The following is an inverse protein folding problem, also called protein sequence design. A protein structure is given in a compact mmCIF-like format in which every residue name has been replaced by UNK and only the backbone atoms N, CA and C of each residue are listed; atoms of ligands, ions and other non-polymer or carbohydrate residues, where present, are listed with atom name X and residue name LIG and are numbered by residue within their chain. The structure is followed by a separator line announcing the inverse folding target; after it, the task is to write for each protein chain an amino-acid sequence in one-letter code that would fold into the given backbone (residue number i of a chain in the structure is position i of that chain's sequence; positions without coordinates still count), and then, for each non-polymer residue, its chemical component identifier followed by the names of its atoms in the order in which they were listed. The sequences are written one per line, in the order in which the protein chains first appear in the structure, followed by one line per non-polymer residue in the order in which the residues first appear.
data_IF_100518820486
#
_entry.id   IF_100518820486
#
_cell.length_a   1.000
_cell.length_b   1.000
_cell.length_c   1.000
_cell.angle_alpha   90.00
_cell.angle_beta   90.00
_cell.angle_gamma   90.00
#
_symmetry.space_group_name_H-M   'P 1'
#
loop_
_entity.id
_entity.type
_entity.pdbx_description
1 polymer ?
#
# COMPACT_ATOMS: atom_id res chain seq x y z
N UNK A 1 35.65 2.57 30.41
CA UNK A 1 34.32 2.73 31.06
C UNK A 1 33.64 2.88 29.69
N UNK A 2 32.35 2.51 29.42
CA UNK A 2 31.71 2.95 28.58
C UNK A 2 30.96 4.55 29.53
N UNK A 3 30.88 5.36 28.61
CA UNK A 3 29.99 6.35 28.50
C UNK A 3 28.43 6.14 28.64
N UNK A 4 27.98 6.97 30.38
CA UNK A 4 26.47 6.88 30.64
C UNK A 4 25.84 6.70 29.72
N UNK A 5 25.27 7.66 28.96
CA UNK A 5 24.87 7.20 27.70
C UNK A 5 24.70 6.46 27.29
N UNK A 6 25.91 5.12 26.56
CA UNK A 6 25.98 3.97 26.24
C UNK A 6 25.30 3.15 27.24
N UNK A 7 25.61 2.99 28.65
CA UNK A 7 25.27 2.07 29.64
C UNK A 7 23.68 2.56 29.42
N UNK A 8 22.97 3.63 29.31
CA UNK A 8 21.36 3.85 29.59
C UNK A 8 21.47 3.28 27.98
N UNK A 9 21.61 3.48 26.89
CA UNK A 9 21.26 2.44 25.06
C UNK A 9 21.30 1.31 25.73
N UNK A 10 22.08 0.78 26.42
CA UNK A 10 22.25 -0.31 26.30
C UNK A 10 21.35 -0.96 27.60
N UNK A 11 20.85 -1.01 28.84
CA UNK A 11 19.93 -0.90 29.40
C UNK A 11 18.40 -1.13 29.26
N UNK A 12 18.21 0.18 28.06
CA UNK A 12 17.12 -0.30 27.37
C UNK A 12 16.91 -1.09 26.44
N UNK A 13 18.08 -1.27 25.78
CA UNK A 13 18.23 -3.10 24.55
C UNK A 13 17.68 -3.60 25.53
N UNK A 14 18.52 -4.12 26.32
CA UNK A 14 18.27 -5.01 27.73
C UNK A 14 16.84 -5.64 27.41
N UNK A 15 16.40 -4.24 28.34
CA UNK A 15 14.68 -4.06 29.06
C UNK A 15 13.87 -4.82 27.73
N UNK A 16 13.57 -3.73 26.18
CA UNK A 16 13.29 -4.01 25.61
C UNK A 16 13.43 -5.51 24.93
N UNK A 17 14.47 -6.01 24.89
CA UNK A 17 14.88 -7.59 24.53
C UNK A 17 13.75 -8.24 25.78
N UNK A 18 14.35 -8.42 27.07
CA UNK A 18 13.46 -9.03 28.20
C UNK A 18 11.57 -9.32 27.56
N UNK A 19 11.41 -7.86 27.38
CA UNK A 19 10.15 -7.24 27.00
C UNK A 19 9.65 -8.40 25.93
N UNK A 20 10.03 -8.07 25.12
CA UNK A 20 9.29 -8.57 23.47
C UNK A 20 9.82 -10.26 23.18
N UNK A 21 10.68 -10.76 24.53
CA UNK A 21 10.95 -11.92 24.45
C UNK A 21 9.74 -12.70 25.66
N UNK A 22 9.44 -12.13 26.50
CA UNK A 22 8.53 -12.34 28.13
C UNK A 22 7.27 -12.44 27.94
N UNK A 23 6.59 -11.25 27.07
CA UNK A 23 5.67 -10.97 26.49
C UNK A 23 4.80 -12.00 25.56
N UNK A 24 3.66 -11.63 26.19
CA UNK A 24 2.24 -12.47 24.75
C UNK A 24 2.68 -11.88 23.32
N UNK A 25 2.36 -12.69 22.36
CA UNK A 25 2.42 -11.96 21.09
C UNK A 25 1.35 -10.65 20.80
N UNK A 26 0.62 -11.10 21.28
CA UNK A 26 -0.37 -9.62 21.18
C UNK A 26 0.12 -8.29 21.56
N UNK A 27 0.39 -8.45 23.26
CA UNK A 27 1.70 -7.29 23.25
C UNK A 27 2.68 -6.85 22.82
N UNK A 28 3.47 -8.00 22.79
CA UNK A 28 4.82 -8.12 21.31
C UNK A 28 4.62 -6.65 20.24
N UNK A 29 3.44 -7.38 19.53
CA UNK A 29 3.13 -6.33 18.20
C UNK A 29 2.82 -4.69 18.58
N UNK A 30 2.10 -5.25 19.99
CA UNK A 30 1.51 -3.46 19.94
C UNK A 30 2.29 -2.38 20.40
N UNK A 31 3.74 -3.70 21.26
CA UNK A 31 4.91 -2.50 21.32
C UNK A 31 5.82 -2.25 20.22
N UNK A 32 5.79 -3.39 19.53
CA UNK A 32 6.82 -2.82 18.14
C UNK A 32 5.77 -1.83 17.57
N UNK A 33 4.84 -1.40 16.96
CA UNK A 33 3.92 -0.60 16.41
C UNK A 33 3.77 0.62 17.34
N UNK A 34 3.80 0.81 18.15
CA UNK A 34 4.35 1.74 18.92
C UNK A 34 5.71 2.15 18.90
N UNK A 35 6.45 1.65 18.94
CA UNK A 35 8.03 2.06 18.67
C UNK A 35 8.14 2.32 17.22
N UNK A 36 7.82 1.68 16.24
CA UNK A 36 7.89 2.31 14.71
C UNK A 36 6.95 4.15 14.54
N UNK A 37 6.09 3.58 15.18
CA UNK A 37 5.16 5.10 15.07
C UNK A 37 6.13 6.42 16.38
N UNK A 38 6.64 5.49 17.23
CA UNK A 38 8.12 6.62 17.99
C UNK A 38 8.83 7.19 17.30
N UNK A 39 9.09 6.39 16.24
CA UNK A 39 10.70 6.30 15.86
C UNK A 39 10.32 6.99 14.31
N UNK A 40 9.36 6.65 13.77
CA UNK A 40 8.68 7.68 12.47
C UNK A 40 8.80 8.84 12.39
N UNK A 41 7.88 9.21 14.13
CA UNK A 41 7.77 10.79 14.43
C UNK A 41 9.08 11.47 14.72
N UNK A 42 9.92 10.37 15.77
CA UNK A 42 11.29 11.19 15.03
C UNK A 42 11.73 11.44 14.10
N UNK A 43 11.98 10.84 12.91
CA UNK A 43 12.68 10.50 11.75
C UNK A 43 11.96 12.02 11.25
N UNK A 44 10.15 12.22 11.19
CA UNK A 44 9.89 13.69 10.70
C UNK A 44 10.18 14.90 11.23
N UNK A 45 10.44 14.75 12.76
CA UNK A 45 11.29 15.73 13.69
C UNK A 45 12.69 16.05 13.11
N UNK A 46 13.56 15.39 12.75
CA UNK A 46 14.94 15.47 12.09
C UNK A 46 15.32 15.59 10.90
N UNK A 47 13.80 15.47 9.97
CA UNK A 47 14.10 15.97 8.48
C UNK A 47 12.55 16.47 8.41
N UNK A 48 13.04 17.74 8.57
CA UNK A 48 11.36 18.58 8.15
C UNK A 48 11.31 19.02 7.01
N UNK A 49 12.53 18.77 6.21
CA UNK A 49 12.37 19.21 5.02
C UNK A 49 12.02 17.90 3.84
N UNK A 50 11.49 17.02 4.63
CA UNK A 50 10.89 15.53 3.81
C UNK A 50 9.88 16.24 3.03
N UNK A 51 9.67 15.44 1.67
CA UNK A 51 8.43 15.65 1.18
C UNK A 51 7.35 15.36 1.57
N UNK A 52 6.16 16.08 1.48
CA UNK A 52 5.04 16.36 1.77
C UNK A 52 4.45 14.71 1.59
N UNK A 53 4.35 13.76 0.67
CA UNK A 53 3.93 12.76 0.35
C UNK A 53 4.59 11.98 1.56
N UNK A 54 5.82 11.72 1.98
CA UNK A 54 6.47 11.13 3.36
C UNK A 54 5.80 11.13 4.22
N UNK A 55 5.26 12.39 4.99
CA UNK A 55 4.12 12.94 5.81
C UNK A 55 2.88 12.40 5.55
N UNK A 56 2.40 12.38 4.72
CA UNK A 56 1.17 12.09 4.41
C UNK A 56 0.94 10.55 4.69
N UNK A 57 1.89 10.12 3.90
CA UNK A 57 1.86 8.64 4.08
C UNK A 57 2.14 8.01 5.53
N UNK A 58 3.15 8.36 5.96
CA UNK A 58 3.40 8.46 7.80
C UNK A 58 1.98 8.18 8.75
N UNK A 59 0.94 9.62 7.97
CA UNK A 59 -0.25 9.52 8.82
C UNK A 59 -1.24 8.73 8.58
N UNK A 60 -1.20 8.40 7.22
CA UNK A 60 -2.33 7.38 6.83
C UNK A 60 -1.49 6.11 7.24
N UNK A 61 -0.26 5.34 7.70
CA UNK A 61 -0.19 4.35 8.03
C UNK A 61 0.00 4.53 9.54
N UNK A 62 -0.06 5.89 10.19
CA UNK A 62 -0.57 5.67 11.42
C UNK A 62 -1.83 5.18 12.07
N UNK A 63 -2.35 6.32 11.23
CA UNK A 63 -3.44 5.81 11.27
C UNK A 63 -4.38 4.64 11.26
N UNK A 64 -4.26 3.74 10.07
CA UNK A 64 -4.54 2.76 9.75
C UNK A 64 -3.76 1.54 10.70
N UNK A 65 -2.96 1.56 11.14
CA UNK A 65 -2.49 0.88 11.99
C UNK A 65 -2.37 1.05 13.74
N UNK A 66 -3.37 2.09 13.56
CA UNK A 66 -3.92 2.29 14.79
C UNK A 66 -5.38 1.83 15.36
N UNK A 67 -6.02 1.89 14.37
CA UNK A 67 -6.98 1.35 14.00
C UNK A 67 -7.08 -0.36 13.64
N UNK A 68 -6.38 -1.06 12.77
CA UNK A 68 -6.01 -2.08 13.06
C UNK A 68 -5.11 -2.66 14.47
N UNK A 69 -5.01 -1.80 15.28
CA UNK A 69 -4.40 -2.28 16.59
C UNK A 69 -5.57 -2.18 17.73
N UNK A 70 -5.98 -1.56 17.60
CA UNK A 70 -7.32 -1.59 18.43
C UNK A 70 -8.39 -2.36 18.25
N UNK A 71 -8.53 -2.77 16.40
CA UNK A 71 -9.62 -4.10 16.21
C UNK A 71 -9.06 -5.70 16.80
N UNK A 72 -8.08 -5.59 16.94
CA UNK A 72 -7.76 -6.97 16.59
C UNK A 72 -6.55 -7.36 17.99
N UNK A 73 -6.07 -5.89 18.65
CA UNK A 73 -5.31 -6.44 19.89
C UNK A 73 -5.92 -5.60 21.09
N UNK A 74 -6.62 -7.11 21.87
CA UNK A 74 -7.36 -6.27 23.10
C UNK A 74 -6.63 -5.79 24.31
N UNK A 75 -5.27 -6.03 24.69
CA UNK A 75 -4.65 -5.22 25.19
C UNK A 75 -4.45 -3.92 24.91
N UNK A 76 -3.92 -3.43 23.17
CA UNK A 76 -4.15 -2.07 23.31
C UNK A 76 -5.42 -1.30 23.11
N UNK A 77 -6.58 -2.36 22.85
CA UNK A 77 -7.94 -1.46 22.68
C UNK A 77 -8.73 -1.02 24.31
N UNK A 78 -8.48 -2.32 25.19
CA UNK A 78 -8.63 -2.33 26.60
C UNK A 78 -7.60 -0.21 27.30
N UNK A 79 -6.50 -0.27 26.69
CA UNK A 79 -5.64 0.67 27.62
C UNK A 79 -5.98 2.21 26.74
N UNK A 80 -6.46 1.52 25.50
CA UNK A 80 -6.74 3.10 24.85
C UNK A 80 -8.31 3.61 24.61
N UNK A 81 -9.12 2.78 23.98
CA UNK A 81 -10.38 3.29 24.03
C UNK A 81 -11.32 2.60 24.93
N UNK A 82 -11.13 1.29 25.41
CA UNK A 82 -11.64 0.74 26.43
C UNK A 82 -11.92 1.39 27.49
N UNK A 83 -10.51 1.81 27.96
CA UNK A 83 -10.63 2.95 29.66
C UNK A 83 -11.53 4.31 29.25
N UNK A 84 -11.73 4.66 27.80
CA UNK A 84 -11.73 6.35 27.53
C UNK A 84 -13.65 5.83 27.58
N UNK A 85 -13.88 4.57 26.79
CA UNK A 85 -15.86 4.67 26.81
C UNK A 85 -16.23 3.96 27.79
N UNK A 86 -15.56 3.56 29.22
CA UNK A 86 -15.83 3.35 30.77
C UNK A 86 -15.82 5.10 31.02
N UNK A 87 -15.81 6.14 30.72
CA UNK A 87 -16.41 7.14 30.73
C UNK A 87 -17.98 7.63 30.70
N UNK A 88 -18.49 6.76 29.33
CA UNK A 88 -19.45 7.62 28.69
C UNK A 88 -20.74 5.82 28.95
N UNK A 89 -20.01 4.87 28.74
CA UNK A 89 -20.88 3.76 28.95
C UNK A 89 -20.85 2.86 30.28
N UNK A 90 -21.75 2.59 31.38
CA UNK A 90 -21.63 1.96 32.74
C UNK A 90 -21.12 0.26 32.10
N UNK A 91 -20.06 -0.16 32.93
CA UNK A 91 -19.20 -1.24 32.61
C UNK A 91 -20.79 -2.61 32.46
N UNK A 92 -20.07 -2.94 31.78
CA UNK A 92 -21.42 -4.65 31.60
C UNK A 92 -21.27 -5.22 32.87
N UNK A 93 -22.21 -5.59 33.44
CA UNK A 93 -22.50 -6.94 34.50
C UNK A 93 -21.86 -8.52 34.13
N UNK A 94 -21.95 -8.46 32.88
CA UNK A 94 -21.36 -9.63 32.63
C UNK A 94 -19.91 -10.11 32.63
N UNK A 95 -19.31 -8.69 32.29
CA UNK A 95 -17.81 -8.09 32.40
C UNK A 95 -17.03 -7.35 32.72
N UNK A 96 -17.30 -6.65 34.19
CA UNK A 96 -16.81 -5.75 35.02
C UNK A 96 -15.83 -5.15 35.08
N UNK A 97 -14.43 -6.56 34.75
CA UNK A 97 -13.45 -6.30 35.14
C UNK A 97 -12.76 -6.13 33.48
N UNK A 98 -13.05 -5.76 32.57
CA UNK A 98 -12.99 -5.41 31.31
C UNK A 98 -12.91 -4.06 30.60
N UNK A 99 -12.40 -3.50 30.19
CA UNK A 99 -12.49 -2.01 30.03
C UNK A 99 -13.46 -1.57 28.40
N UNK A 100 -14.34 -0.65 28.53
CA UNK A 100 -15.21 -0.83 27.67
C UNK A 100 -15.93 -1.75 27.51
N UNK A 101 -16.07 -2.20 28.06
CA UNK A 101 -17.28 -3.72 27.88
C UNK A 101 -18.64 -3.02 27.95
N UNK A 102 -18.90 -2.05 28.87
CA UNK A 102 -19.95 -1.18 28.45
C UNK A 102 -20.60 -0.75 26.87
N UNK A 103 -19.56 -0.76 26.17
CA UNK A 103 -19.64 0.05 24.91
C UNK A 103 -20.32 -1.68 23.97
N UNK A 104 -19.51 -2.11 24.43
CA UNK A 104 -19.95 -3.93 23.35
C UNK A 104 -21.83 -3.86 23.50
N UNK A 105 -22.38 -4.35 24.95
CA UNK A 105 -23.38 -3.91 25.30
C UNK A 105 -24.31 -3.32 24.75
N UNK A 106 -23.56 -1.83 24.67
CA UNK A 106 -24.75 -0.95 24.15
C UNK A 106 -24.72 -1.05 22.59
N UNK A 107 -23.84 -1.48 22.08
CA UNK A 107 -23.55 -1.38 20.81
C UNK A 107 -24.42 -2.73 20.13
N UNK A 108 -24.27 -3.51 20.95
CA UNK A 108 -25.30 -5.08 20.83
C UNK A 108 -26.90 -4.43 20.71
N UNK A 109 -27.12 -3.87 21.86
CA UNK A 109 -28.70 -3.56 22.04
C UNK A 109 -29.10 -2.41 21.09
N UNK A 110 -27.92 -1.66 20.20
CA UNK A 110 -28.10 -0.51 19.20
C UNK A 110 -28.54 -1.17 18.19
N UNK A 111 -27.48 -2.76 17.99
CA UNK A 111 -27.39 -3.23 17.04
C UNK A 111 -29.21 -3.88 16.51
N UNK A 112 -29.28 -4.60 17.85
CA UNK A 112 -30.64 -5.80 17.63
C UNK A 112 -32.18 -4.56 17.62
N UNK A 113 -31.86 -3.13 17.77
CA UNK A 113 -32.88 -1.87 17.82
C UNK A 113 -32.89 -1.81 16.43
N UNK A 114 -31.83 -1.52 15.76
CA UNK A 114 -32.09 -1.38 14.66
C UNK A 114 -31.52 -2.32 13.45
N UNK A 115 -31.54 -3.38 13.55
CA UNK A 115 -31.29 -4.88 13.22
C UNK A 115 -31.74 -4.46 11.16
N UNK A 116 -32.63 -3.65 10.74
CA UNK A 116 -33.32 -3.93 9.57
C UNK A 116 -32.82 -2.70 9.07
N UNK A 117 -32.15 -1.64 9.85
CA UNK A 117 -31.66 -0.23 8.88
C UNK A 117 -30.33 -0.47 9.53
N UNK A 118 -29.51 -1.60 10.06
CA UNK A 118 -28.33 -1.69 9.58
C UNK A 118 -27.40 -2.73 9.25
N UNK A 119 -28.81 -3.48 8.26
CA UNK A 119 -28.51 -4.66 7.38
C UNK A 119 -28.95 -4.13 6.08
N UNK A 120 -29.97 -2.57 5.74
CA UNK A 120 -29.97 -2.37 4.86
C UNK A 120 -28.82 -1.58 4.69
N UNK A 121 -28.37 -0.70 5.83
CA UNK A 121 -27.32 0.24 5.34
C UNK A 121 -25.67 -0.54 5.03
N UNK A 122 -25.43 -1.50 5.77
CA UNK A 122 -24.64 -2.97 5.03
C UNK A 122 -24.78 -3.25 3.88
N UNK A 123 -25.82 -3.47 3.16
CA UNK A 123 -26.45 -3.93 1.49
C UNK A 123 -25.79 -2.51 0.87
N UNK A 124 -26.07 -1.51 1.07
CA UNK A 124 -25.82 -0.54 0.64
C UNK A 124 -24.82 -0.17 0.28
N UNK A 125 -23.95 -0.31 1.20
CA UNK A 125 -22.47 -0.03 1.44
C UNK A 125 -21.94 -1.06 0.39
N UNK A 126 -21.97 -2.55 0.87
CA UNK A 126 -21.53 -3.56 -0.19
C UNK A 126 -21.87 -2.91 -1.30
N UNK A 127 -22.96 -2.80 -1.99
CA UNK A 127 -23.28 -2.64 -3.37
C UNK A 127 -22.65 -1.05 -3.60
N UNK A 128 -22.36 -0.18 -3.37
CA UNK A 128 -21.56 0.63 -3.93
C UNK A 128 -19.70 0.42 -3.71
N UNK A 129 -19.56 -0.23 -2.61
CA UNK A 129 -18.12 -0.77 -2.98
C UNK A 129 -17.91 -1.88 -3.80
N UNK A 130 -18.71 -2.73 -4.39
CA UNK A 130 -19.14 -3.20 -5.43
C UNK A 130 -18.82 -2.82 -6.70
N UNK A 131 -19.50 -1.77 -6.82
CA UNK A 131 -19.88 -1.15 -7.72
C UNK A 131 -18.34 0.12 -8.48
N UNK A 132 -17.97 0.24 -7.31
CA UNK A 132 -16.74 1.26 -7.40
C UNK A 132 -15.52 0.18 -7.72
N UNK A 133 -15.63 -0.77 -7.10
CA UNK A 133 -14.53 -1.87 -7.93
C UNK A 133 -14.49 -2.37 -9.02
N UNK A 134 -15.78 -2.26 -9.81
CA UNK A 134 -16.09 -2.61 -10.61
C UNK A 134 -15.79 -1.79 -12.00
N UNK A 135 -16.22 -0.05 -11.29
CA UNK A 135 -15.84 0.61 -12.06
C UNK A 135 -14.27 0.87 -12.57
N UNK A 136 -13.88 0.90 -11.36
CA UNK A 136 -12.21 0.64 -11.41
C UNK A 136 -11.82 -0.03 -12.53
N UNK A 137 -12.29 -1.65 -12.76
CA UNK A 137 -11.51 -2.92 -13.16
C UNK A 137 -12.15 -2.62 -14.56
N UNK A 138 -13.29 -1.89 -14.62
CA UNK A 138 -13.33 -1.45 -16.62
C UNK A 138 -12.19 -0.68 -17.25
N UNK A 139 -12.16 0.50 -15.56
CA UNK A 139 -11.72 1.83 -15.99
C UNK A 139 -9.69 1.45 -16.57
N UNK A 140 -9.26 0.36 -15.84
CA UNK A 140 -8.24 0.04 -16.19
C UNK A 140 -8.46 -1.34 -17.46
N UNK A 141 -9.52 -2.03 -17.62
CA UNK A 141 -9.90 -2.64 -18.44
C UNK A 141 -9.64 -1.82 -20.19
N UNK A 142 -10.49 -0.31 -20.50
CA UNK A 142 -10.38 0.21 -21.08
C UNK A 142 -9.35 1.11 -21.23
N UNK A 143 -8.07 0.79 -20.61
CA UNK A 143 -7.11 1.70 -20.46
C UNK A 143 -6.10 0.82 -21.09
N UNK A 144 -6.11 -0.30 -20.75
CA UNK A 144 -5.39 -1.42 -21.43
C UNK A 144 -5.85 -1.87 -23.17
N UNK A 145 -7.30 -2.14 -22.95
CA UNK A 145 -7.91 -2.48 -24.37
C UNK A 145 -7.48 -0.92 -25.39
N UNK A 146 -7.00 -0.06 -25.04
CA UNK A 146 -6.73 0.85 -25.53
C UNK A 146 -5.34 1.44 -26.09
N UNK A 147 -4.19 0.45 -25.14
CA UNK A 147 -3.19 0.37 -25.28
C UNK A 147 -2.63 -0.61 -26.34
N UNK A 148 -3.79 -1.94 -26.11
CA UNK A 148 -3.31 -3.05 -27.12
C UNK A 148 -4.55 -2.96 -28.48
N UNK A 149 -5.19 -1.80 -28.59
CA UNK A 149 -5.67 -1.66 -29.77
C UNK A 149 -5.04 -0.85 -30.81
N UNK A 150 -4.52 0.02 -29.83
CA UNK A 150 -3.72 1.15 -30.96
C UNK A 150 -2.44 0.33 -31.75
N UNK A 151 -2.45 -0.46 -31.37
CA UNK A 151 -1.44 -1.42 -32.87
C UNK A 151 -1.75 -1.94 -34.09
N UNK A 152 -3.59 -2.07 -34.29
CA UNK A 152 -3.61 -2.24 -35.06
C UNK A 152 -4.32 -1.72 -36.01
N UNK A 153 -4.20 -0.33 -35.89
CA UNK A 153 -4.75 0.84 -37.19
C UNK A 153 -3.26 0.92 -37.33
N UNK A 154 -2.43 0.61 -37.30
CA UNK A 154 -1.42 0.94 -37.76
C UNK A 154 -0.78 0.09 -39.04
N UNK A 155 -1.23 -0.92 -39.08
CA UNK A 155 -1.28 -1.90 -40.19
C UNK A 155 -1.58 -1.72 -41.29
N UNK A 156 -3.24 -0.97 -41.15
CA UNK A 156 -3.95 -0.71 -42.31
C UNK A 156 -3.59 0.32 -43.44
N UNK A 157 -2.65 1.03 -43.60
CA UNK A 157 -2.13 2.13 -44.11
C UNK A 157 -1.15 1.68 -44.76
N UNK A 158 -0.40 0.61 -44.72
CA UNK A 158 0.93 0.05 -45.52
C UNK A 158 0.46 -1.39 -46.05
N UNK A 159 -0.46 -1.27 -46.42
CA UNK A 159 -0.59 -2.64 -47.15
C UNK A 159 -1.59 -2.37 -48.49
N UNK A 160 -1.03 -1.37 -49.80
CA UNK A 160 -1.00 -1.96 -50.90
C UNK A 160 0.02 -2.46 -51.24
N UNK A 161 0.00 -4.21 -51.66
CA UNK A 161 0.66 -5.35 -52.37
C UNK A 161 0.85 -4.71 -53.95
N UNK A 162 1.95 -4.29 -54.18
CA UNK A 162 1.99 -3.62 -55.51
C UNK A 162 3.48 -3.19 -55.67
N UNK A 163 4.06 -2.86 -54.98
CA UNK A 163 5.95 -2.43 -55.45
C UNK A 163 6.72 -2.97 -54.63
N UNK A 164 6.82 -4.20 -53.95
CA UNK A 164 8.14 -4.52 -53.21
C UNK A 164 8.47 -6.06 -54.12
N UNK A 165 8.21 -5.99 -55.05
CA UNK A 165 8.74 -7.06 -56.25
C UNK A 165 10.01 -6.52 -57.12
N UNK A 166 10.04 -5.12 -57.08
CA UNK A 166 11.07 -3.95 -58.31
C UNK A 166 12.14 -3.53 -57.42
N UNK A 167 12.46 -3.44 -56.33
CA UNK A 167 13.29 -2.90 -55.35
C UNK A 167 14.88 -3.44 -55.05
N UNK A 168 14.56 -4.83 -54.65
CA UNK A 168 15.66 -5.61 -54.52
C UNK A 168 16.04 -5.63 -55.34
N UNK A 169 16.20 -6.17 -56.91
CA UNK A 169 16.72 -6.03 -58.13
C UNK A 169 17.51 -5.11 -58.81
N UNK A 170 17.63 -3.60 -58.04
CA UNK A 170 18.32 -2.45 -58.31
C UNK A 170 19.10 -2.29 -57.45
N UNK A 171 19.07 -2.31 -56.09
CA UNK A 171 20.04 -2.16 -54.79
C UNK A 171 21.20 -3.22 -55.02
N UNK A 172 21.09 -4.46 -55.53
CA UNK A 172 22.37 -5.00 -56.11
C UNK A 172 23.52 -5.04 -56.74
N UNK A 173 22.74 -4.45 -58.15
CA UNK A 173 23.39 -4.08 -59.18
C UNK A 173 24.41 -2.60 -59.00
N UNK A 174 23.66 -1.98 -58.35
CA UNK A 174 24.54 -0.58 -57.74
C UNK A 174 25.69 -0.86 -56.26
N UNK A 175 25.68 -1.91 -55.74
CA UNK A 175 26.20 -2.50 -54.34
C UNK A 175 27.42 -3.16 -55.36
N UNK A 176 27.50 -3.92 -56.65
CA UNK A 176 28.85 -4.44 -57.68
C UNK A 176 29.26 -3.32 -58.13
N UNK A 177 28.56 -2.14 -58.55
CA UNK A 177 29.27 -1.55 -59.40
C UNK A 177 30.36 -0.72 -58.51
N UNK A 178 29.93 -0.58 -57.08
CA UNK A 178 30.91 0.36 -56.02
C UNK A 178 31.89 -0.44 -55.48
N UNK A 179 31.57 -1.37 -55.23
CA UNK A 179 32.64 -2.83 -55.03
C UNK A 179 34.44 -2.51 -55.58
N UNK A 180 33.32 -3.27 -57.32
CA UNK A 180 34.34 -3.48 -58.44
C UNK A 180 35.42 -1.91 -58.75
N UNK A 181 34.87 -0.48 -58.69
CA UNK A 181 35.67 0.98 -58.55
C UNK A 181 36.43 1.04 -57.31
N UNK A 182 36.44 0.26 -56.20
CA UNK A 182 37.06 0.67 -54.95
C UNK A 182 38.49 -0.32 -54.83
N UNK A 183 38.73 -1.75 -55.56
CA UNK A 183 39.02 -2.44 -56.06
C UNK A 183 40.35 -1.94 -56.76
N UNK A 184 39.87 -1.17 -58.14
CA UNK A 184 40.76 -0.78 -59.18
C UNK A 184 41.73 0.69 -58.72
N UNK A 185 41.41 1.17 -57.94
CA UNK A 185 42.24 1.95 -57.45
C UNK A 185 43.24 2.10 -56.60
N UNK A 186 43.41 0.70 -55.80
CA UNK A 186 44.59 0.15 -54.95
C UNK A 186 45.53 -0.46 -55.80
N UNK A 187 45.38 -0.95 -57.01
CA UNK A 187 46.29 -1.50 -57.91
C UNK A 187 47.13 -0.06 -59.39
N UNK A 188 47.06 0.80 -59.08
CA UNK A 188 47.52 1.80 -59.23
C UNK A 188 48.17 3.13 -58.47
N UNK A 189 48.04 3.38 -57.42
CA UNK A 189 48.96 3.88 -56.59
C UNK A 189 50.11 3.01 -55.58
#
# INVERSE_FOLDING_TARGET
MLSEENLQRLQFGIILLCILTGCTPQLRIAIVVLFTWAFGHILLRHFPSSPTFFRSAYKIYFILSFCLLAAYNDPFYENTFGRVLDIWFERSSLEPCVPGSGFTDWHETYRRRNKASIEEGLGTLRVLVGWTLFLVVAFVGAVVWRAVGGEEEEEKTTRSPGARVRLESVLDADFECAVRRMRLRKTFA
#
